data_IF_200942354997
#
_entry.id   IF_200942354997
#
_cell.length_a   1.000
_cell.length_b   1.000
_cell.length_c   1.000
_cell.angle_alpha   90.00
_cell.angle_beta   90.00
_cell.angle_gamma   90.00
#
_symmetry.space_group_name_H-M   'P 1'
#
loop_
_entity.id
_entity.type
_entity.pdbx_description
1 polymer ?
#
# COMPACT_ATOMS: atom_id res chain seq x y z
N UNK A 1 -33.96 35.05 54.62
CA UNK A 1 -32.82 35.63 54.04
C UNK A 1 -32.08 34.02 53.51
N UNK A 2 -32.21 33.07 52.84
CA UNK A 2 -32.08 31.77 52.36
C UNK A 2 -30.62 31.90 51.40
N UNK A 3 -29.84 31.80 52.02
CA UNK A 3 -28.03 31.82 50.58
C UNK A 3 -28.32 30.45 50.49
N UNK A 4 -28.97 30.54 48.87
CA UNK A 4 -28.59 29.13 47.91
C UNK A 4 -27.27 28.94 47.80
N UNK A 5 -26.51 27.51 48.23
CA UNK A 5 -25.31 27.38 48.15
C UNK A 5 -25.23 26.50 46.44
N UNK A 6 -24.79 27.12 45.56
CA UNK A 6 -24.67 26.75 43.70
C UNK A 6 -23.15 25.81 43.98
N UNK A 7 -23.38 24.65 44.42
CA UNK A 7 -22.31 23.71 44.16
C UNK A 7 -21.77 23.74 42.59
N UNK A 8 -20.83 24.48 42.36
CA UNK A 8 -20.28 24.25 40.98
C UNK A 8 -19.68 22.63 41.20
N UNK A 9 -20.21 21.61 40.21
CA UNK A 9 -20.09 20.70 39.73
C UNK A 9 -19.16 20.56 38.84
N UNK A 10 -17.96 20.61 38.73
CA UNK A 10 -16.64 20.65 38.08
C UNK A 10 -16.53 19.15 37.81
N UNK A 11 -17.16 18.92 36.16
CA UNK A 11 -17.21 18.02 35.62
C UNK A 11 -16.00 16.95 34.83
N UNK A 12 -14.61 17.12 35.90
CA UNK A 12 -13.69 16.54 34.86
C UNK A 12 -13.90 15.00 34.43
N UNK A 13 -14.20 15.18 32.78
CA UNK A 13 -13.88 14.20 32.49
C UNK A 13 -12.52 13.34 32.57
N UNK A 14 -12.11 12.83 33.25
CA UNK A 14 -11.63 11.68 33.16
C UNK A 14 -11.55 10.90 31.39
N UNK A 15 -10.70 11.49 30.80
CA UNK A 15 -10.35 10.39 29.47
C UNK A 15 -9.54 9.73 29.71
N UNK A 16 -10.77 8.55 29.78
CA UNK A 16 -10.20 6.79 30.34
C UNK A 16 -9.01 6.66 29.11
N UNK A 17 -7.96 6.67 29.26
CA UNK A 17 -7.05 6.18 28.16
C UNK A 17 -7.11 5.10 27.62
N UNK A 18 -8.27 4.68 26.42
CA UNK A 18 -8.48 3.68 26.19
C UNK A 18 -6.92 2.83 25.40
N UNK A 19 -6.57 1.83 26.22
CA UNK A 19 -5.70 1.07 26.40
C UNK A 19 -6.22 0.39 25.27
N UNK A 20 -6.11 0.17 23.71
CA UNK A 20 -6.13 -0.44 22.69
C UNK A 20 -5.24 -1.27 22.73
N UNK A 21 -5.97 -2.70 23.28
CA UNK A 21 -5.04 -3.73 22.82
C UNK A 21 -4.95 -4.25 21.35
N UNK A 22 -3.57 -3.53 21.28
CA UNK A 22 -3.69 -4.33 20.09
C UNK A 22 -3.25 -5.88 19.25
N UNK A 23 -4.73 -5.82 19.03
CA UNK A 23 -4.79 -7.69 18.86
C UNK A 23 -4.38 -7.39 17.80
N UNK A 24 -3.54 -8.70 17.63
CA UNK A 24 -2.65 -9.35 16.79
C UNK A 24 -3.22 -10.36 16.05
N UNK A 25 -3.65 -10.11 14.49
CA UNK A 25 -4.34 -11.02 13.87
C UNK A 25 -2.78 -12.05 13.55
N UNK A 26 -3.09 -13.45 14.37
CA UNK A 26 -2.60 -14.71 14.37
C UNK A 26 -2.40 -15.21 13.08
N UNK A 27 -3.61 -15.28 12.61
CA UNK A 27 -4.55 -15.78 11.37
C UNK A 27 -3.84 -15.31 10.41
N UNK A 28 -3.72 -14.43 9.87
CA UNK A 28 -3.76 -13.38 9.10
C UNK A 28 -2.14 -13.76 8.49
N UNK A 29 -0.97 -14.01 9.51
CA UNK A 29 0.04 -13.96 9.83
C UNK A 29 0.50 -15.63 9.04
N UNK A 30 -0.11 -16.29 9.42
CA UNK A 30 0.13 -17.61 9.58
C UNK A 30 -0.17 -18.04 7.63
N UNK A 31 -0.92 -17.37 7.86
CA UNK A 31 -1.35 -17.54 5.61
C UNK A 31 -0.78 -17.05 4.89
N UNK A 32 0.00 -15.65 5.56
CA UNK A 32 0.82 -15.01 4.50
C UNK A 32 2.47 -15.76 4.75
N UNK A 33 2.49 -16.26 5.79
CA UNK A 33 3.85 -16.98 6.24
C UNK A 33 3.64 -18.37 5.25
N UNK A 34 2.43 -19.17 4.85
CA UNK A 34 1.98 -19.59 4.43
C UNK A 34 2.30 -19.95 2.64
N UNK A 35 2.12 -18.52 2.39
CA UNK A 35 1.66 -17.87 0.75
C UNK A 35 3.44 -18.10 0.49
N UNK A 36 4.14 -17.05 1.51
CA UNK A 36 5.30 -17.26 1.04
C UNK A 36 6.32 -17.75 1.04
N UNK A 37 5.91 -19.08 1.92
CA UNK A 37 6.45 -20.37 1.90
C UNK A 37 6.50 -21.16 0.36
N UNK A 38 5.19 -21.26 0.15
CA UNK A 38 4.46 -21.61 -0.80
C UNK A 38 5.36 -20.78 -2.13
N UNK A 39 5.09 -19.60 -2.24
CA UNK A 39 6.13 -18.30 -3.61
C UNK A 39 7.16 -18.70 -3.71
N UNK A 40 7.95 -18.76 -2.66
CA UNK A 40 9.74 -19.67 -2.46
C UNK A 40 9.76 -21.06 -2.97
N UNK A 41 9.11 -22.18 -2.97
CA UNK A 41 9.28 -23.47 -3.71
C UNK A 41 8.97 -23.09 -4.57
N UNK A 42 8.15 -22.23 -5.28
CA UNK A 42 7.44 -22.60 -6.74
C UNK A 42 8.77 -21.74 -7.60
N UNK A 43 9.10 -20.51 -6.86
CA UNK A 43 9.98 -19.26 -7.74
C UNK A 43 11.83 -20.78 -7.66
N UNK A 44 11.55 -21.31 -6.53
CA UNK A 44 12.78 -22.45 -6.89
C UNK A 44 12.80 -23.50 -8.11
N UNK A 45 11.77 -23.99 -7.86
CA UNK A 45 11.35 -25.12 -8.77
C UNK A 45 11.09 -24.10 -10.31
N UNK A 46 10.69 -23.13 -10.86
CA UNK A 46 10.64 -22.94 -12.08
C UNK A 46 12.17 -21.89 -12.38
N UNK A 47 12.45 -21.19 -11.46
CA UNK A 47 13.66 -20.63 -12.36
C UNK A 47 15.32 -21.37 -11.97
N UNK A 48 15.07 -22.45 -11.03
CA UNK A 48 16.62 -22.91 -10.82
C UNK A 48 17.11 -23.34 -11.91
N UNK A 49 16.49 -23.61 -13.39
CA UNK A 49 17.26 -23.85 -14.72
C UNK A 49 17.44 -22.88 -15.52
N UNK A 50 16.84 -21.77 -15.11
CA UNK A 50 17.23 -20.21 -15.86
C UNK A 50 18.02 -19.75 -15.34
N UNK A 51 18.87 -19.99 -13.69
CA UNK A 51 19.71 -19.23 -13.01
C UNK A 51 20.81 -20.01 -13.79
N UNK A 52 20.81 -21.80 -13.83
CA UNK A 52 21.79 -22.41 -14.08
C UNK A 52 22.61 -21.54 -15.36
N UNK A 53 21.61 -21.54 -16.29
CA UNK A 53 22.06 -21.09 -17.66
C UNK A 53 22.40 -19.51 -18.04
N UNK A 54 21.95 -19.06 -17.18
CA UNK A 54 22.17 -17.16 -16.72
C UNK A 54 23.13 -16.61 -15.87
N UNK A 55 23.51 -17.25 -14.99
CA UNK A 55 24.14 -16.74 -14.03
C UNK A 55 25.33 -17.95 -13.11
N UNK A 56 26.20 -18.41 -14.32
CA UNK A 56 27.63 -19.02 -14.00
C UNK A 56 27.26 -20.41 -13.48
N UNK A 57 26.12 -21.11 -13.50
CA UNK A 57 25.73 -22.54 -12.91
C UNK A 57 25.50 -22.04 -11.12
N UNK A 58 24.59 -20.67 -10.82
CA UNK A 58 24.49 -20.92 -9.68
C UNK A 58 22.63 -21.06 -9.67
N UNK A 59 22.23 -22.44 -9.00
CA UNK A 59 20.74 -22.49 -9.20
C UNK A 59 20.20 -21.96 -8.04
N UNK A 60 20.71 -21.42 -7.43
CA UNK A 60 19.80 -20.69 -6.22
C UNK A 60 20.19 -19.42 -6.08
N UNK A 61 20.50 -18.16 -7.13
CA UNK A 61 20.62 -17.00 -7.18
C UNK A 61 19.47 -16.23 -7.34
N UNK A 62 18.40 -17.08 -8.13
CA UNK A 62 16.96 -16.00 -7.40
C UNK A 62 15.89 -16.92 -6.44
N UNK A 63 16.54 -17.69 -5.52
CA UNK A 63 16.00 -17.87 -4.63
C UNK A 63 16.68 -17.13 -3.35
N UNK A 64 17.84 -16.85 -3.69
CA UNK A 64 18.77 -16.40 -2.35
C UNK A 64 18.33 -15.25 -2.39
N UNK A 65 17.99 -14.41 -3.84
CA UNK A 65 17.70 -13.06 -3.60
C UNK A 65 16.05 -12.64 -3.15
N UNK A 66 15.17 -13.28 -3.42
CA UNK A 66 13.87 -13.28 -3.26
C UNK A 66 13.89 -13.36 -1.29
N UNK A 67 14.45 -14.51 -0.42
CA UNK A 67 14.61 -14.81 0.46
C UNK A 67 15.05 -13.34 0.77
N UNK A 68 15.99 -12.85 0.30
CA UNK A 68 16.21 -11.87 1.30
C UNK A 68 15.12 -10.46 1.22
N UNK A 69 14.44 -10.47 -0.26
CA UNK A 69 13.67 -9.34 0.23
C UNK A 69 12.23 -9.72 0.76
N UNK A 70 12.26 -11.31 1.01
CA UNK A 70 10.75 -11.73 1.80
C UNK A 70 11.61 -11.32 3.33
N UNK A 71 12.72 -11.25 3.62
CA UNK A 71 13.13 -11.08 4.97
C UNK A 71 12.87 -9.42 5.16
N UNK A 72 13.33 -8.62 4.34
CA UNK A 72 13.47 -7.23 4.15
C UNK A 72 11.71 -6.17 4.46
N UNK A 73 10.76 -7.46 3.42
CA UNK A 73 9.18 -7.68 3.65
C UNK A 73 8.88 -7.34 4.86
N UNK A 74 8.90 -8.38 5.84
CA UNK A 74 9.00 -8.90 6.96
C UNK A 74 8.99 -7.78 7.94
N UNK A 75 10.30 -7.24 8.00
CA UNK A 75 10.69 -6.27 8.73
C UNK A 75 9.78 -4.99 8.23
N UNK A 76 9.85 -4.64 7.23
CA UNK A 76 9.29 -3.63 6.48
C UNK A 76 8.02 -3.56 7.26
N UNK A 77 6.72 -4.58 7.15
CA UNK A 77 5.64 -4.87 7.81
C UNK A 77 5.66 -5.04 9.34
N UNK A 78 6.44 -5.45 9.52
CA UNK A 78 6.39 -5.27 11.54
C UNK A 78 6.72 -3.40 11.90
N UNK A 79 7.82 -3.02 11.02
CA UNK A 79 7.68 -1.41 11.34
C UNK A 79 6.38 -0.80 10.97
N UNK A 80 5.99 -0.80 9.85
CA UNK A 80 4.78 -0.17 9.19
C UNK A 80 3.75 -0.57 10.77
N UNK A 81 3.11 -1.70 10.74
CA UNK A 81 2.65 -2.57 11.93
C UNK A 81 2.63 -1.42 13.34
N UNK A 82 3.78 -1.05 13.37
CA UNK A 82 3.79 0.07 14.87
C UNK A 82 3.67 1.53 14.98
N UNK A 83 3.40 2.05 13.54
CA UNK A 83 3.57 3.47 13.37
C UNK A 83 1.92 3.33 13.28
N UNK A 84 1.33 4.65 14.29
CA UNK A 84 -0.16 4.47 14.47
C UNK A 84 -1.20 5.36 13.26
N UNK A 85 -2.01 4.68 12.90
CA UNK A 85 -2.98 4.62 11.66
C UNK A 85 -3.07 6.34 11.37
N UNK A 86 -3.53 7.22 12.44
CA UNK A 86 -3.58 8.44 12.34
C UNK A 86 -2.64 9.31 11.82
N UNK A 87 -1.37 8.75 11.93
CA UNK A 87 -0.53 9.47 10.87
C UNK A 87 -0.34 9.06 9.42
N UNK A 88 -1.00 7.90 9.00
CA UNK A 88 -1.21 7.68 7.34
C UNK A 88 -1.97 8.24 6.68
N UNK A 89 -3.91 8.21 7.89
CA UNK A 89 -4.91 9.01 7.66
C UNK A 89 -4.64 10.89 7.21
N UNK A 90 -3.80 11.34 8.34
CA UNK A 90 -3.58 13.17 7.63
C UNK A 90 -2.72 12.85 6.55
N UNK A 91 -1.87 12.15 6.28
CA UNK A 91 -0.39 11.93 4.82
C UNK A 91 -0.96 11.17 3.83
N UNK A 92 -2.18 10.69 4.25
CA UNK A 92 -2.81 9.85 2.61
C UNK A 92 -3.31 10.65 1.50
N UNK A 93 -3.40 11.76 1.57
CA UNK A 93 -3.70 12.80 -0.13
C UNK A 93 -2.08 13.05 -0.58
N UNK A 94 -1.23 13.35 0.50
CA UNK A 94 0.23 13.45 0.27
C UNK A 94 0.60 12.18 -0.36
N UNK A 95 0.39 11.35 0.35
CA UNK A 95 1.23 9.55 -0.23
C UNK A 95 0.39 9.54 -1.63
N UNK A 96 -0.92 10.07 -2.02
CA UNK A 96 -1.21 9.87 -2.92
C UNK A 96 -0.60 10.53 -4.31
N UNK A 97 -0.67 11.97 -3.99
CA UNK A 97 0.04 12.69 -5.09
C UNK A 97 1.55 12.72 -5.24
N UNK A 98 2.20 11.76 -4.58
CA UNK A 98 3.46 11.31 -4.46
C UNK A 98 3.75 10.15 -5.56
N UNK A 99 2.66 9.04 -5.41
CA UNK A 99 2.28 7.98 -6.21
C UNK A 99 2.11 8.51 -7.54
N UNK A 100 1.52 9.46 -8.17
CA UNK A 100 1.06 9.99 -9.12
C UNK A 100 1.87 10.66 -9.63
N UNK A 101 3.05 11.43 -9.05
CA UNK A 101 4.14 12.01 -9.62
C UNK A 101 5.17 11.02 -9.68
N UNK A 102 5.04 10.11 -8.98
CA UNK A 102 5.97 8.94 -9.32
C UNK A 102 5.50 8.30 -10.55
N UNK A 103 4.25 7.95 -11.17
CA UNK A 103 3.82 7.47 -12.00
C UNK A 103 4.30 8.58 -13.77
N UNK A 104 4.34 9.22 -13.28
CA UNK A 104 4.29 10.08 -14.09
C UNK A 104 6.54 9.85 -14.69
N UNK A 105 7.13 9.92 -13.72
CA UNK A 105 8.64 9.85 -13.72
C UNK A 105 8.90 8.27 -14.65
N UNK A 106 7.65 7.81 -15.19
CA UNK A 106 8.32 6.15 -15.95
C UNK A 106 8.54 6.94 -17.21
N UNK A 107 7.52 8.51 -17.89
CA UNK A 107 7.52 8.65 -18.76
C UNK A 107 9.14 9.24 -18.98
N UNK A 108 9.92 9.93 -18.11
CA UNK A 108 11.21 10.17 -18.11
C UNK A 108 12.18 9.21 -18.71
N UNK A 109 13.33 9.59 -19.00
CA UNK A 109 14.33 8.45 -19.39
C UNK A 109 14.38 7.56 -18.50
N UNK A 110 14.55 7.64 -17.32
CA UNK A 110 14.68 6.88 -15.80
C UNK A 110 13.48 5.75 -16.22
N UNK A 111 12.54 5.48 -17.09
CA UNK A 111 11.96 4.69 -17.36
C UNK A 111 12.34 3.48 -17.96
N UNK A 112 12.32 2.04 -17.68
CA UNK A 112 12.70 0.67 -18.45
C UNK A 112 11.22 0.16 -19.16
N UNK A 113 11.99 0.14 -20.31
CA UNK A 113 11.12 -0.40 -21.20
C UNK A 113 11.38 -2.09 -21.54
N UNK A 114 9.94 -2.66 -21.04
CA UNK A 114 10.01 -4.24 -20.80
C UNK A 114 9.30 -4.66 -21.74
N UNK A 115 9.36 -5.86 -22.41
CA UNK A 115 8.57 -5.69 -23.29
C UNK A 115 7.54 -4.97 -23.95
N UNK A 116 8.02 -4.04 -24.56
CA UNK A 116 7.09 -2.71 -25.40
C UNK A 116 6.71 -1.41 -24.47
N UNK A 117 6.43 -1.85 -23.46
CA UNK A 117 5.43 -0.71 -22.30
C UNK A 117 7.22 -0.33 -21.61
N UNK A 118 7.06 0.99 -21.04
CA UNK A 118 7.57 1.50 -19.89
C UNK A 118 6.75 1.54 -18.47
N UNK A 119 7.54 0.48 -17.91
CA UNK A 119 6.52 0.08 -16.94
C UNK A 119 7.15 0.19 -15.27
N UNK A 120 8.04 0.24 -15.38
CA UNK A 120 9.79 0.19 -14.40
C UNK A 120 10.45 1.59 -14.29
N UNK A 121 10.79 1.63 -13.13
CA UNK A 121 12.33 2.94 -12.63
C UNK A 121 13.37 2.03 -12.83
N UNK A 122 14.34 2.03 -12.99
CA UNK A 122 15.75 1.68 -13.01
C UNK A 122 16.10 2.17 -11.74
N UNK A 123 16.35 1.49 -10.38
CA UNK A 123 16.92 1.53 -9.34
C UNK A 123 18.70 1.22 -9.62
N UNK A 124 19.54 1.90 -8.44
CA UNK A 124 20.67 1.43 -8.27
C UNK A 124 20.69 -0.03 -7.54
N UNK A 125 21.94 -0.84 -8.04
CA UNK A 125 21.90 -2.29 -7.79
C UNK A 125 21.22 -2.96 -9.16
N UNK A 126 20.74 -2.47 -9.61
CA UNK A 126 19.75 -3.32 -11.11
C UNK A 126 18.17 -3.75 -10.60
N UNK A 127 18.23 -2.99 -9.72
CA UNK A 127 16.49 -2.76 -8.98
C UNK A 127 15.68 -2.36 -10.21
N UNK A 128 14.47 -3.06 -9.45
CA UNK A 128 13.38 -2.34 -10.61
C UNK A 128 12.35 -1.98 -9.48
N UNK A 129 11.95 -0.83 -9.95
CA UNK A 129 10.59 -0.40 -8.94
C UNK A 129 9.62 -0.26 -9.85
N UNK A 130 8.25 -0.70 -9.76
CA UNK A 130 6.96 -0.60 -10.64
C UNK A 130 6.17 0.28 -9.70
N UNK A 131 5.81 2.03 -10.49
CA UNK A 131 5.66 2.74 -9.61
C UNK A 131 3.34 2.79 -9.20
N UNK A 132 3.19 1.98 -9.94
CA UNK A 132 1.61 1.44 -9.99
C UNK A 132 1.70 0.33 -8.86
N UNK A 133 2.21 -0.03 -8.57
CA UNK A 133 2.67 -0.99 -7.16
C UNK A 133 2.34 -0.25 -5.98
N UNK A 134 3.29 1.28 -6.10
CA UNK A 134 3.32 2.28 -5.38
C UNK A 134 1.47 3.17 -5.21
N UNK A 135 1.45 2.97 -5.80
CA UNK A 135 -0.03 3.88 -6.67
C UNK A 135 -1.13 3.01 -5.77
N UNK A 136 -1.12 1.72 -5.83
CA UNK A 136 -1.95 0.90 -5.41
C UNK A 136 -1.93 0.99 -3.68
N UNK A 137 -1.19 0.92 -3.32
CA UNK A 137 -0.76 1.39 -1.67
C UNK A 137 -1.30 2.71 -1.34
N UNK A 138 -0.98 3.55 -1.96
CA UNK A 138 -1.56 5.31 -2.09
C UNK A 138 -2.68 4.99 -1.79
N UNK A 139 -3.71 4.45 -2.90
CA UNK A 139 -5.22 4.64 -2.89
C UNK A 139 -5.73 3.84 -1.75
N UNK A 140 -5.46 2.35 -1.45
CA UNK A 140 -6.03 2.22 -0.15
C UNK A 140 -5.29 3.15 0.86
N UNK A 141 -4.75 3.79 1.26
CA UNK A 141 -4.48 4.79 2.00
C UNK A 141 -5.83 5.67 1.97
N UNK A 142 -5.94 5.91 0.37
CA UNK A 142 -6.63 7.48 0.61
C UNK A 142 -7.83 7.09 0.16
N UNK A 143 -8.16 6.45 -0.35
CA UNK A 143 -9.49 6.22 -0.47
C UNK A 143 -10.69 6.11 1.10
N UNK A 144 -10.57 5.51 1.94
CA UNK A 144 -10.93 5.54 3.47
C UNK A 144 -10.82 6.56 3.64
N UNK A 145 -9.38 7.53 3.94
CA UNK A 145 -9.32 8.61 4.37
C UNK A 145 -10.61 9.45 3.45
N UNK A 146 -10.29 9.48 2.12
CA UNK A 146 -11.24 10.09 1.89
C UNK A 146 -13.54 10.28 2.26
N UNK A 147 -13.51 8.99 2.33
CA UNK A 147 -14.52 8.32 3.00
C UNK A 147 -14.76 8.86 4.18
N UNK A 148 -13.79 8.33 5.27
CA UNK A 148 -13.80 9.04 6.95
C UNK A 148 -14.02 11.02 6.98
N UNK A 149 -13.34 11.59 5.65
CA UNK A 149 -13.50 12.87 6.17
C UNK A 149 -15.06 13.60 5.39
N UNK A 150 -15.44 12.71 3.97
CA UNK A 150 -16.60 13.28 3.81
C UNK A 150 -18.44 12.62 4.75
N UNK A 151 -17.89 11.59 5.65
CA UNK A 151 -18.59 11.53 6.99
C UNK A 151 -20.41 11.26 6.11
N UNK A 152 -21.33 11.87 6.44
CA UNK A 152 -22.59 11.76 6.05
C UNK A 152 -22.81 12.04 4.22
N UNK A 153 -21.78 12.93 4.24
CA UNK A 153 -22.08 13.17 2.54
C UNK A 153 -21.77 11.59 1.64
N UNK A 154 -21.37 10.48 1.97
CA UNK A 154 -20.86 9.55 1.49
C UNK A 154 -22.31 8.67 0.84
N UNK A 155 -23.59 9.12 1.66
CA UNK A 155 -24.50 8.53 1.81
C UNK A 155 -25.79 8.93 0.95
N UNK A 156 -24.81 10.05 0.13
CA UNK A 156 -25.75 10.84 -1.12
C UNK A 156 -25.03 10.01 -2.42
N UNK A 157 -25.75 9.87 -3.27
CA UNK A 157 -25.10 9.75 -4.40
C UNK A 157 -23.94 10.48 -4.81
N UNK A 158 -23.93 11.98 -5.14
CA UNK A 158 -22.67 12.96 -4.81
C UNK A 158 -21.62 12.53 -4.35
N UNK A 159 -21.62 11.93 -3.31
CA UNK A 159 -20.48 11.78 -2.20
C UNK A 159 -20.27 9.74 -3.06
N UNK A 160 -21.19 9.01 -3.51
CA UNK A 160 -20.40 8.00 -3.88
C UNK A 160 -19.84 8.40 -5.16
N UNK A 161 -20.14 9.09 -6.37
CA UNK A 161 -19.73 9.45 -7.62
C UNK A 161 -18.50 9.95 -7.01
N UNK A 162 -18.33 11.11 -6.24
CA UNK A 162 -17.13 11.90 -6.09
C UNK A 162 -15.59 10.80 -5.57
N UNK A 163 -15.91 9.59 -4.80
CA UNK A 163 -14.99 8.85 -4.32
C UNK A 163 -15.08 7.81 -5.93
N UNK A 164 -16.02 7.35 -6.32
CA UNK A 164 -15.70 6.30 -7.94
C UNK A 164 -14.76 7.68 -9.06
N UNK A 165 -15.03 8.74 -8.52
CA UNK A 165 -14.47 9.23 -9.56
C UNK A 165 -12.99 9.81 -9.77
N UNK A 166 -12.56 9.77 -7.83
CA UNK A 166 -11.25 9.84 -7.44
C UNK A 166 -10.51 8.32 -8.14
N UNK A 167 -11.25 7.43 -8.15
CA UNK A 167 -10.61 5.84 -8.30
C UNK A 167 -10.73 5.85 -10.11
N UNK A 168 -11.61 6.18 -10.50
CA UNK A 168 -11.45 6.22 -11.92
C UNK A 168 -10.50 7.13 -12.61
N UNK A 169 -10.22 8.35 -11.96
CA UNK A 169 -9.01 9.39 -12.05
C UNK A 169 -7.80 8.00 -12.45
N UNK A 170 -7.79 7.86 -10.82
CA UNK A 170 -6.45 6.85 -10.78
C UNK A 170 -6.16 5.64 -11.62
N UNK A 171 -6.93 5.13 -11.64
CA UNK A 171 -7.14 3.90 -12.57
C UNK A 171 -6.55 4.50 -14.22
N UNK A 172 -7.18 5.63 -14.74
CA UNK A 172 -6.72 5.93 -15.96
C UNK A 172 -6.05 6.38 -16.21
N UNK A 173 -5.11 6.98 -15.11
CA UNK A 173 -3.87 7.76 -15.08
C UNK A 173 -2.71 6.58 -14.97
N UNK A 174 -3.08 5.22 -14.12
CA UNK A 174 -2.47 4.24 -14.24
C UNK A 174 -2.42 3.39 -15.72
N UNK A 175 -3.41 3.04 -15.95
CA UNK A 175 -3.66 2.88 -17.63
C UNK A 175 -2.85 3.63 -18.57
N UNK A 176 -2.89 4.95 -18.40
CA UNK A 176 -2.09 5.79 -19.83
C UNK A 176 -1.16 5.80 -19.58
N UNK A 177 -0.37 5.70 -18.03
CA UNK A 177 1.44 5.36 -18.57
C UNK A 177 1.68 4.81 -18.20
N UNK A 178 1.45 3.53 -17.94
CA UNK A 178 1.61 2.20 -17.46
C UNK A 178 1.26 0.98 -18.78
N UNK A 179 0.16 1.51 -19.61
CA UNK A 179 0.04 0.58 -20.51
C UNK A 179 -1.01 -0.67 -20.11
N UNK A 180 -0.89 -0.64 -18.49
CA UNK A 180 -1.14 -1.91 -17.76
C UNK A 180 -2.94 -2.16 -17.46
N UNK A 181 -3.68 -2.75 -18.01
CA UNK A 181 -4.77 -2.89 -17.76
C UNK A 181 -5.11 -3.85 -16.65
N UNK A 182 -4.82 -4.86 -16.51
CA UNK A 182 -4.62 -5.55 -15.12
C UNK A 182 -4.30 -4.57 -14.39
N UNK A 183 -3.21 -3.90 -13.51
CA UNK A 183 -3.42 -3.06 -12.73
C UNK A 183 -4.09 -1.58 -12.73
N UNK A 184 -4.57 -0.91 -13.78
CA UNK A 184 -6.14 -0.41 -13.94
C UNK A 184 -6.71 -0.83 -12.80
N UNK A 185 -7.67 -2.31 -13.64
CA UNK A 185 -8.75 -2.89 -12.76
C UNK A 185 -8.77 -3.10 -11.60
N UNK A 186 -7.20 -3.57 -11.13
CA UNK A 186 -7.35 -3.70 -9.41
C UNK A 186 -7.16 -2.59 -8.66
N UNK A 187 -7.11 -1.17 -9.47
CA UNK A 187 -7.19 0.33 -8.69
C UNK A 187 -8.68 0.44 -8.58
N UNK A 188 -9.60 0.11 -9.71
CA UNK A 188 -10.58 0.35 -9.99
C UNK A 188 -11.77 -0.09 -8.71
N UNK A 189 -11.33 -1.85 -8.64
CA UNK A 189 -11.78 -2.68 -7.40
C UNK A 189 -11.24 -2.12 -5.92
N UNK A 190 -10.45 -1.74 -6.13
CA UNK A 190 -10.30 -1.21 -4.72
C UNK A 190 -10.63 0.42 -4.21
N UNK A 191 -11.49 0.87 -5.11
CA UNK A 191 -12.56 2.20 -4.79
C UNK A 191 -13.46 1.48 -4.77
#
# INVERSE_FOLDING_TARGET
MVKENKKRSTNTRVKKKEHSIAYFDYSLLAILICLICFGLVMLYSTSSYSAMMKQNGDSLFYFKRQVLFCIVGLIGMWIVSRIDYHWYFERSKFFYFISIFMMFLVKTPLGKEVNGAKRWIKLPFEQQLQPAEIAKIAIILFIPALICTMGREIKTLEGIVKVLAWGAFSAAVVFIITENLSTAIIVMGIT
#
